data_IF_226622361885
#
_entry.id   IF_226622361885
#
_cell.length_a   1.000
_cell.length_b   1.000
_cell.length_c   1.000
_cell.angle_alpha   90.00
_cell.angle_beta   90.00
_cell.angle_gamma   90.00
#
_symmetry.space_group_name_H-M   'P 1'
#
loop_
_entity.id
_entity.type
_entity.pdbx_description
1 polymer ?
#
# COMPACT_ATOMS: atom_id res chain seq x y z
N UNK A 1 23.26 -0.84 -21.20
CA UNK A 1 23.32 -0.98 -20.34
C UNK A 1 23.27 -0.90 -19.97
N UNK A 2 23.36 -0.98 -19.72
CA UNK A 2 23.10 -1.52 -18.56
C UNK A 2 22.11 -1.21 -18.01
N UNK A 3 22.32 -1.15 -18.24
CA UNK A 3 21.45 -1.50 -17.28
C UNK A 3 21.50 -1.54 -16.56
N UNK A 4 21.10 -1.44 -16.44
CA UNK A 4 21.68 -0.94 -15.19
C UNK A 4 20.65 -1.91 -14.57
N UNK A 5 20.81 -2.06 -14.39
CA UNK A 5 20.42 -2.51 -13.65
C UNK A 5 19.84 -2.79 -13.40
N UNK A 6 19.28 -2.58 -13.35
CA UNK A 6 18.88 -3.09 -12.76
C UNK A 6 18.69 -3.56 -11.87
N UNK A 7 19.06 -3.07 -11.99
CA UNK A 7 18.75 -3.16 -10.62
C UNK A 7 17.45 -2.85 -10.52
N UNK A 8 17.75 -3.19 -10.65
CA UNK A 8 16.18 -3.00 -10.05
C UNK A 8 15.57 -3.12 -8.82
N UNK A 9 15.25 -2.39 -8.04
CA UNK A 9 14.79 -2.99 -6.56
C UNK A 9 13.79 -3.67 -6.55
N UNK A 10 13.76 -5.45 -6.08
CA UNK A 10 12.93 -5.58 -5.94
C UNK A 10 11.47 -4.61 -4.70
N UNK A 11 10.35 -4.99 -5.46
CA UNK A 11 9.42 -4.53 -4.30
C UNK A 11 9.41 -5.40 -3.11
N UNK A 12 9.79 -5.16 -2.23
CA UNK A 12 9.26 -6.28 -0.87
C UNK A 12 8.23 -5.69 0.10
N UNK A 13 6.96 -5.87 -0.15
CA UNK A 13 6.12 -5.46 0.99
C UNK A 13 6.23 -5.90 2.21
N UNK A 14 5.49 -5.44 3.16
CA UNK A 14 5.80 -5.69 4.38
C UNK A 14 5.28 -6.77 4.62
N UNK A 15 3.65 -6.93 4.12
CA UNK A 15 2.56 -8.69 4.70
C UNK A 15 2.42 -8.77 3.06
N UNK A 16 2.41 -9.90 2.73
CA UNK A 16 1.55 -10.35 1.98
C UNK A 16 0.26 -11.58 2.48
N UNK A 17 -0.78 -11.43 2.12
CA UNK A 17 -1.56 -12.65 2.88
C UNK A 17 -2.53 -13.09 1.56
N UNK A 18 -2.15 -14.20 1.35
CA UNK A 18 -2.50 -15.51 0.25
C UNK A 18 -3.97 -16.13 0.88
N UNK A 19 -4.02 -16.44 1.79
CA UNK A 19 -5.05 -17.32 2.44
C UNK A 19 -6.25 -16.62 3.86
N UNK A 20 -7.45 -16.50 3.51
CA UNK A 20 -8.51 -16.53 4.40
C UNK A 20 -8.41 -16.94 5.88
N UNK A 21 -8.52 -16.42 7.46
CA UNK A 21 -8.71 -17.06 7.66
C UNK A 21 -8.62 -18.54 8.06
N UNK A 22 -9.98 -19.10 7.45
CA UNK A 22 -10.46 -20.33 7.10
C UNK A 22 -9.76 -21.36 6.50
N UNK A 23 -8.44 -20.88 5.89
CA UNK A 23 -8.04 -21.39 5.16
C UNK A 23 -7.66 -21.97 3.95
N UNK A 24 -8.69 -20.64 2.74
CA UNK A 24 -8.93 -21.03 1.77
C UNK A 24 -8.20 -19.65 1.07
N UNK A 25 -7.73 -20.49 -0.07
CA UNK A 25 -7.20 -18.79 -1.07
C UNK A 25 -7.62 -17.82 -1.00
N UNK A 26 -7.41 -16.99 -1.54
CA UNK A 26 -7.37 -15.58 -2.03
C UNK A 26 -7.73 -15.80 -3.85
N UNK A 27 -8.60 -14.95 -3.90
CA UNK A 27 -8.64 -14.71 -5.53
C UNK A 27 -6.78 -13.75 -6.30
N UNK A 28 -6.62 -13.18 -5.22
CA UNK A 28 -5.19 -12.64 -5.67
C UNK A 28 -4.87 -12.08 -4.50
N UNK A 29 -3.83 -11.87 -4.24
CA UNK A 29 -3.07 -11.44 -3.04
C UNK A 29 -3.45 -10.42 -2.30
N UNK A 30 -3.48 -10.42 -1.10
CA UNK A 30 -3.62 -9.00 -0.03
C UNK A 30 -2.52 -8.47 -0.32
N UNK A 31 -1.72 -7.39 -0.54
CA UNK A 31 -0.53 -6.94 0.32
C UNK A 31 -0.87 -5.09 0.88
N UNK A 32 -0.59 -5.60 2.32
CA UNK A 32 -0.87 -4.55 3.38
C UNK A 32 0.92 -3.89 3.27
N UNK A 33 0.94 -2.80 3.48
CA UNK A 33 1.69 -1.47 3.56
C UNK A 33 1.33 -0.75 4.86
N UNK A 34 2.31 -1.45 5.74
CA UNK A 34 2.25 -0.27 7.29
C UNK A 34 3.23 0.37 7.00
N UNK A 35 2.60 1.70 7.36
CA UNK A 35 3.22 3.24 7.33
C UNK A 35 3.02 4.18 8.72
N UNK A 36 4.41 4.34 9.36
CA UNK A 36 3.97 5.45 10.16
C UNK A 36 4.23 7.07 9.66
N UNK A 37 5.19 6.85 8.41
CA UNK A 37 5.21 8.31 7.95
C UNK A 37 5.01 7.96 6.60
N UNK A 38 3.91 8.75 5.89
CA UNK A 38 4.14 8.46 4.65
C UNK A 38 4.70 9.33 3.69
N UNK A 39 5.99 9.36 3.10
CA UNK A 39 6.61 10.48 2.76
C UNK A 39 6.71 10.64 0.79
N UNK A 40 7.31 11.22 0.59
CA UNK A 40 6.80 11.90 -0.84
C UNK A 40 7.28 10.26 -1.76
N UNK A 41 8.70 10.11 -1.06
CA UNK A 41 9.65 8.99 -2.16
C UNK A 41 8.33 7.31 -1.98
N UNK A 42 7.65 7.01 -0.61
CA UNK A 42 6.89 5.94 -0.99
C UNK A 42 5.49 6.15 -1.74
N UNK A 43 4.98 7.40 -1.45
CA UNK A 43 3.96 7.77 -2.08
C UNK A 43 4.11 7.76 -3.90
N UNK A 44 5.42 8.19 -4.27
CA UNK A 44 5.80 7.63 -5.67
C UNK A 44 5.73 6.53 -5.73
N UNK A 45 6.48 6.13 -5.53
CA UNK A 45 6.68 4.15 -5.51
C UNK A 45 5.63 3.28 -5.73
N UNK A 46 4.39 3.78 -4.94
CA UNK A 46 3.24 3.02 -5.13
C UNK A 46 2.26 3.35 -6.17
N UNK A 47 2.57 4.55 -6.51
CA UNK A 47 2.18 5.33 -7.88
C UNK A 47 2.51 4.52 -8.89
N UNK A 48 3.78 4.00 -8.73
CA UNK A 48 4.17 3.43 -9.97
C UNK A 48 4.37 1.74 -9.69
N UNK A 49 4.01 1.30 -8.94
CA UNK A 49 3.92 0.02 -8.86
C UNK A 49 2.47 -0.18 -9.36
N UNK A 50 1.22 0.53 -8.90
CA UNK A 50 0.23 0.51 -9.41
C UNK A 50 0.12 0.56 -10.77
N UNK A 51 0.87 1.46 -11.66
CA UNK A 51 0.67 1.42 -12.89
C UNK A 51 1.33 0.17 -13.42
N UNK A 52 2.25 -0.30 -12.76
CA UNK A 52 2.94 -1.47 -14.16
C UNK A 52 2.50 -2.59 -13.13
N UNK A 53 1.65 -2.54 -11.84
CA UNK A 53 0.81 -4.00 -11.48
C UNK A 53 -0.38 -4.05 -11.23
N UNK A 54 -1.71 -3.55 -11.88
CA UNK A 54 -2.99 -3.05 -11.99
C UNK A 54 -3.80 -3.80 -10.82
N UNK A 55 -3.26 -5.03 -11.26
CA UNK A 55 -3.89 -6.25 -10.67
C UNK A 55 -3.61 -6.56 -8.98
N UNK A 56 -2.16 -5.67 -8.69
CA UNK A 56 -2.15 -6.09 -7.61
C UNK A 56 -2.99 -5.24 -6.19
N UNK A 57 -3.34 -5.89 -5.51
CA UNK A 57 -4.62 -5.43 -4.33
C UNK A 57 -3.91 -5.20 -2.86
N UNK A 58 -3.03 -3.16 -3.07
CA UNK A 58 -2.23 -2.59 -2.54
C UNK A 58 -2.92 -2.21 -1.48
N UNK A 59 -2.82 -2.47 -0.07
CA UNK A 59 -3.71 -1.58 0.79
C UNK A 59 -2.89 -0.67 1.93
N UNK A 60 -2.99 0.10 2.47
CA UNK A 60 -2.38 0.98 3.57
C UNK A 60 -2.76 0.60 5.04
N UNK A 61 -1.90 0.63 6.14
CA UNK A 61 -2.32 0.71 7.43
C UNK A 61 -1.37 1.61 7.71
N UNK A 62 -1.93 2.71 8.37
CA UNK A 62 -1.20 4.25 9.00
C UNK A 62 -1.37 4.06 10.52
N UNK A 63 -0.48 4.72 11.16
CA UNK A 63 -0.45 4.92 12.46
C UNK A 63 -1.51 6.10 12.59
N UNK A 64 -1.92 6.88 11.58
CA UNK A 64 -2.42 8.08 11.81
C UNK A 64 -2.94 8.55 10.38
N UNK A 65 -3.84 8.52 9.94
CA UNK A 65 -4.08 8.04 8.01
C UNK A 65 -4.83 9.81 8.34
N UNK A 66 -4.98 10.96 9.28
CA UNK A 66 -5.11 11.89 9.10
C UNK A 66 -4.54 12.82 8.95
N UNK A 67 -2.88 12.43 8.93
CA UNK A 67 -1.86 13.34 9.16
C UNK A 67 -1.67 13.78 7.97
N UNK A 68 -1.73 14.95 7.61
CA UNK A 68 -1.11 15.58 6.04
C UNK A 68 0.31 15.09 5.46
N UNK A 69 0.42 15.32 4.94
CA UNK A 69 1.27 14.52 3.33
C UNK A 69 2.71 15.77 3.64
N UNK A 70 2.60 16.92 4.20
CA UNK A 70 3.91 18.00 4.21
C UNK A 70 3.12 18.66 5.22
N UNK A 71 3.98 19.63 5.99
CA UNK A 71 3.63 21.15 6.79
C UNK A 71 2.53 21.84 6.38
N UNK A 72 2.80 22.19 4.41
CA UNK A 72 2.36 23.12 4.27
C UNK A 72 0.65 22.71 3.33
N UNK A 73 0.43 21.29 3.20
CA UNK A 73 -0.28 20.57 2.53
C UNK A 73 -1.44 20.18 3.46
N UNK A 74 -2.70 20.57 3.00
CA UNK A 74 -3.94 20.17 3.50
C UNK A 74 -4.47 18.79 3.39
N UNK A 75 -3.78 18.34 2.00
CA UNK A 75 -4.17 16.55 1.98
C UNK A 75 -3.35 15.97 3.17
N UNK A 76 -3.83 14.94 3.27
CA UNK A 76 -4.13 13.88 4.45
C UNK A 76 -3.47 12.86 3.67
N UNK A 77 -3.26 11.20 4.34
CA UNK A 77 -2.85 10.65 3.83
C UNK A 77 -4.45 9.50 3.38
N UNK A 78 -5.25 9.88 4.21
CA UNK A 78 -6.45 8.89 3.62
C UNK A 78 -6.78 9.40 2.49
N UNK A 79 -6.59 11.12 2.66
CA UNK A 79 -7.54 11.89 1.15
C UNK A 79 -6.49 11.09 -0.10
N UNK A 80 -5.28 11.67 0.12
CA UNK A 80 -3.86 10.93 -0.97
C UNK A 80 -4.27 9.84 -1.72
N UNK A 81 -4.78 8.48 -0.46
CA UNK A 81 -5.30 7.18 -0.75
C UNK A 81 -6.64 6.82 -1.44
N UNK A 82 -7.55 7.80 -1.46
CA UNK A 82 -9.40 7.92 -1.59
C UNK A 82 -8.94 8.45 -2.99
N UNK A 83 -7.71 9.80 -3.22
CA UNK A 83 -7.68 10.10 -4.66
C UNK A 83 -7.45 9.15 -5.91
N UNK A 84 -6.03 8.55 -5.28
CA UNK A 84 -5.05 7.34 -5.92
C UNK A 84 -6.24 6.15 -5.80
N UNK A 85 -7.52 5.61 -5.52
CA UNK A 85 -7.71 4.61 -5.42
C UNK A 85 -7.22 3.28 -4.87
N UNK A 86 -6.30 3.98 -3.42
CA UNK A 86 -6.07 2.74 -2.31
C UNK A 86 -6.86 2.87 -1.35
N UNK A 87 -7.20 1.34 -1.12
CA UNK A 87 -8.03 1.40 0.82
C UNK A 87 -6.69 1.61 1.48
N UNK A 88 -6.78 1.80 2.46
CA UNK A 88 -6.68 2.64 3.82
C UNK A 88 -7.38 1.86 5.20
N UNK A 89 -6.44 1.79 6.61
CA UNK A 89 -7.21 1.53 7.75
C UNK A 89 -6.14 2.39 8.70
N UNK A 90 -6.43 2.47 10.13
CA UNK A 90 -5.91 3.11 10.77
C UNK A 90 -5.24 2.12 11.83
N UNK A 91 -3.87 2.12 12.45
CA UNK A 91 -3.80 1.23 13.47
C UNK A 91 -3.70 -0.43 13.18
N UNK A 92 -4.64 -1.03 12.46
CA UNK A 92 -4.29 -2.25 12.39
C UNK A 92 -5.33 -2.79 11.27
N UNK A 93 -5.03 -4.21 10.36
CA UNK A 93 -5.66 -4.78 9.37
C UNK A 93 -7.18 -5.34 9.74
N UNK A 94 -7.68 -4.50 9.07
CA UNK A 94 -9.31 -5.20 9.59
C UNK A 94 -9.78 -6.34 9.40
N UNK A 95 -10.46 -7.30 10.19
CA UNK A 95 -10.66 -8.34 10.16
C UNK A 95 -11.26 -8.41 8.68
N UNK A 96 -12.21 -7.63 8.26
CA UNK A 96 -12.99 -7.62 6.96
C UNK A 96 -12.02 -8.19 5.73
N UNK A 97 -10.85 -6.79 5.72
CA UNK A 97 -9.86 -7.85 4.64
C UNK A 97 -10.01 -8.73 4.51
N UNK A 98 -9.00 -9.55 5.84
CA UNK A 98 -8.73 -10.88 5.51
C UNK A 98 -9.89 -11.87 5.27
N UNK A 99 -11.18 -11.82 5.01
CA UNK A 99 -12.51 -12.21 5.04
C UNK A 99 -12.58 -12.47 3.35
N UNK A 100 -12.20 -11.21 2.98
CA UNK A 100 -11.74 -10.90 1.29
C UNK A 100 -11.81 -12.27 0.36
#
# INVERSE_FOLDING_TARGET
>A
QYVKPQRTSKYTPDFVITKRPDGTDKERPLVIESKGRFLTSDRQKHLLIKDQHPDTDIRFVFSRSKQTISKTSKTTYAMWCEKHGFMYSDGSIPEAWLQE
#
